data_IF_811435522820
#
_entry.id   IF_811435522820
#
_cell.length_a   1.000
_cell.length_b   1.000
_cell.length_c   1.000
_cell.angle_alpha   90.00
_cell.angle_beta   90.00
_cell.angle_gamma   90.00
#
_symmetry.space_group_name_H-M   'P 1'
#
loop_
_entity.id
_entity.type
_entity.pdbx_description
1 polymer ?
#
# COMPACT_ATOMS: atom_id res chain seq x y z
N UNK A 1 19.88 2.33 1.76
CA UNK A 1 19.20 3.42 1.27
C UNK A 1 18.73 3.37 2.42
N UNK A 2 18.42 4.70 2.55
CA UNK A 2 17.63 5.69 3.89
C UNK A 2 16.13 4.82 3.68
N UNK A 3 15.78 4.29 4.67
CA UNK A 3 14.26 4.06 5.03
C UNK A 3 13.22 5.34 5.04
N UNK A 4 12.50 6.04 4.07
CA UNK A 4 11.78 6.87 4.42
C UNK A 4 10.89 6.81 5.58
N UNK A 5 11.16 7.90 6.22
CA UNK A 5 10.15 7.56 7.36
C UNK A 5 8.48 7.63 7.31
N UNK A 6 7.97 7.04 7.85
CA UNK A 6 5.79 6.97 7.44
C UNK A 6 5.39 8.24 7.66
N UNK A 7 4.75 8.78 6.69
CA UNK A 7 4.42 9.92 7.29
C UNK A 7 2.97 10.23 7.92
N UNK A 8 3.43 10.60 8.98
CA UNK A 8 1.64 11.17 10.07
C UNK A 8 0.33 10.42 9.72
N UNK A 9 -0.12 10.83 8.57
CA UNK A 9 -1.56 10.27 8.01
C UNK A 9 -1.42 9.40 7.02
N UNK A 10 -1.75 8.18 7.27
CA UNK A 10 -1.73 7.12 6.69
C UNK A 10 -2.89 6.57 5.59
N UNK A 11 -3.10 5.80 4.60
CA UNK A 11 -4.08 5.34 3.66
C UNK A 11 -3.97 4.22 4.05
N UNK A 12 -5.20 3.54 5.18
CA UNK A 12 -5.09 2.75 6.00
C UNK A 12 -6.51 1.80 4.93
N UNK A 13 -6.37 0.47 4.89
CA UNK A 13 -6.75 -0.41 4.22
C UNK A 13 -7.00 -1.55 5.02
N UNK A 14 -8.36 -2.02 5.12
CA UNK A 14 -8.78 -3.14 5.68
C UNK A 14 -9.54 -4.30 5.24
N UNK A 15 -9.06 -5.41 5.53
CA UNK A 15 -10.40 -6.80 5.07
C UNK A 15 -9.52 -8.13 6.06
N UNK A 16 -10.89 -8.83 5.98
CA UNK A 16 -10.99 -9.84 7.54
C UNK A 16 -9.70 -10.90 6.95
N UNK A 17 -9.28 -10.91 5.64
CA UNK A 17 -8.20 -11.68 5.18
C UNK A 17 -7.09 -11.51 5.03
N UNK A 18 -6.45 -10.10 5.63
CA UNK A 18 -5.40 -9.44 5.56
C UNK A 18 -4.34 -9.95 7.06
N UNK A 19 -3.11 -9.91 6.44
CA UNK A 19 -2.49 -10.46 7.73
C UNK A 19 -2.96 -9.58 9.06
N UNK A 20 -2.68 -10.27 10.31
CA UNK A 20 -2.58 -9.56 11.70
C UNK A 20 -1.60 -8.32 11.61
N UNK A 21 -1.80 -7.12 11.62
CA UNK A 21 -0.84 -6.13 12.23
C UNK A 21 -0.15 -5.92 13.69
N UNK A 22 0.52 -6.37 14.29
CA UNK A 22 0.83 -6.42 15.50
C UNK A 22 1.08 -4.74 15.72
N UNK A 23 1.21 -4.06 15.31
CA UNK A 23 0.98 -2.42 15.32
C UNK A 23 -0.03 -1.56 15.26
N UNK A 24 -1.34 -2.22 14.80
CA UNK A 24 -2.48 -1.73 14.94
C UNK A 24 -3.34 -0.77 15.77
N UNK A 25 -3.21 -1.42 16.76
CA UNK A 25 -3.15 -1.06 18.12
C UNK A 25 -2.91 0.06 18.42
N UNK A 26 -1.15 0.35 18.27
CA UNK A 26 -0.35 1.55 18.85
C UNK A 26 -0.68 2.21 18.07
N UNK A 27 -0.87 2.36 16.51
CA UNK A 27 -1.15 2.84 15.42
C UNK A 27 -2.65 3.31 15.69
N UNK A 28 -3.82 2.87 16.49
CA UNK A 28 -5.10 2.99 16.36
C UNK A 28 -6.00 2.90 15.45
N UNK A 29 -5.18 1.63 14.43
CA UNK A 29 -6.17 1.53 13.59
C UNK A 29 -7.48 1.27 13.47
N UNK A 30 -8.22 0.81 12.89
CA UNK A 30 -9.84 0.54 13.40
C UNK A 30 -9.92 -1.31 13.57
N UNK A 31 -8.94 -1.72 13.19
CA UNK A 31 -9.23 -3.53 13.26
C UNK A 31 -7.88 -3.61 13.44
N UNK A 32 -7.38 -5.35 13.86
CA UNK A 32 -6.06 -5.58 13.32
C UNK A 32 -5.96 -6.10 12.57
N UNK A 33 -6.70 -6.14 11.33
CA UNK A 33 -6.46 -6.59 10.33
C UNK A 33 -5.91 -5.21 8.99
N UNK A 34 -6.01 -4.26 9.86
CA UNK A 34 -6.00 -3.25 8.95
C UNK A 34 -4.37 -2.93 8.89
N UNK A 35 -3.75 -2.10 7.61
CA UNK A 35 -2.47 -1.45 7.46
C UNK A 35 -2.89 -0.39 6.80
N UNK A 36 -1.49 0.56 6.63
CA UNK A 36 -0.99 1.32 6.34
C UNK A 36 -0.82 0.43 4.82
N UNK A 37 -0.99 0.96 3.62
CA UNK A 37 -0.41 0.54 2.31
C UNK A 37 1.27 0.34 2.35
N UNK A 38 2.09 1.68 2.21
CA UNK A 38 3.33 1.95 2.68
C UNK A 38 4.10 1.04 3.59
N UNK A 39 3.27 0.96 5.04
CA UNK A 39 3.63 0.18 6.24
C UNK A 39 3.75 -1.33 5.68
N UNK A 40 3.00 -1.58 5.32
CA UNK A 40 2.78 -3.40 4.47
C UNK A 40 3.67 -3.93 3.47
N UNK A 41 4.13 -2.83 3.03
CA UNK A 41 4.78 -3.16 1.53
C UNK A 41 6.49 -3.24 1.99
N UNK A 42 6.97 -2.22 2.96
CA UNK A 42 7.74 -1.99 3.62
C UNK A 42 8.13 -3.31 5.04
N UNK A 43 7.46 -3.41 5.89
CA UNK A 43 7.15 -4.50 6.66
C UNK A 43 7.39 -5.64 6.09
N UNK A 44 6.76 -6.37 5.12
CA UNK A 44 6.66 -7.15 4.04
C UNK A 44 8.22 -7.20 3.26
N UNK A 45 8.68 -6.53 2.95
CA UNK A 45 9.88 -6.26 2.24
C UNK A 45 10.97 -6.92 3.15
N UNK A 46 11.30 -6.31 4.64
CA UNK A 46 11.95 -6.11 5.77
C UNK A 46 12.20 -7.56 6.00
N UNK A 47 11.00 -8.21 6.03
CA UNK A 47 10.53 -9.55 6.64
C UNK A 47 10.94 -10.82 5.13
N UNK A 48 11.35 -10.23 4.30
CA UNK A 48 12.00 -10.88 2.70
C UNK A 48 10.96 -12.13 2.21
N UNK A 49 11.24 -12.86 1.65
CA UNK A 49 10.48 -13.39 0.33
C UNK A 49 10.24 -14.75 0.35
N UNK A 50 10.68 -15.07 1.43
CA UNK A 50 10.08 -16.63 2.30
C UNK A 50 8.75 -16.06 3.46
N UNK A 51 8.60 -15.16 3.89
CA UNK A 51 7.62 -14.89 4.52
C UNK A 51 6.25 -14.93 4.32
N UNK A 52 5.41 -15.54 5.30
CA UNK A 52 4.04 -15.05 5.32
C UNK A 52 3.75 -13.63 4.79
N UNK A 53 4.27 -12.50 5.45
CA UNK A 53 4.25 -11.20 5.34
C UNK A 53 4.43 -10.57 3.50
N UNK A 54 5.02 -11.13 3.34
CA UNK A 54 6.17 -10.99 1.33
C UNK A 54 4.51 -11.44 0.87
N UNK A 55 3.85 -12.72 1.06
CA UNK A 55 3.34 -13.54 0.51
C UNK A 55 2.29 -12.66 0.14
N UNK A 56 2.02 -12.24 1.34
CA UNK A 56 0.37 -11.73 1.19
C UNK A 56 0.74 -10.49 0.60
N UNK A 57 1.58 -9.60 0.89
CA UNK A 57 1.88 -8.13 0.07
C UNK A 57 2.12 -8.62 -1.31
N UNK A 58 2.63 -9.10 -1.86
CA UNK A 58 2.53 -9.93 -3.08
C UNK A 58 1.37 -10.23 -3.94
N UNK A 59 0.78 -10.85 -2.82
CA UNK A 59 -1.34 -11.17 -3.15
C UNK A 59 -1.69 -9.99 -3.95
N UNK A 60 -1.32 -8.90 -2.33
CA UNK A 60 -2.43 -7.92 -2.76
C UNK A 60 -2.14 -6.95 -4.31
N UNK A 61 -0.49 -6.57 -4.24
CA UNK A 61 0.14 -5.94 -5.68
C UNK A 61 -0.52 -6.65 -6.96
N UNK A 62 -0.78 -8.09 -6.70
CA UNK A 62 -1.24 -8.89 -8.06
C UNK A 62 -2.53 -8.15 -7.90
N UNK A 63 -3.65 -8.87 -6.66
CA UNK A 63 -5.25 -7.91 -7.09
C UNK A 63 -4.92 -6.36 -7.19
N UNK A 64 -4.18 -5.50 -6.65
CA UNK A 64 -4.09 -3.93 -7.66
C UNK A 64 -3.77 -3.83 -8.64
N UNK A 65 -2.76 -4.51 -9.22
CA UNK A 65 -2.44 -4.69 -10.64
C UNK A 65 -3.58 -5.20 -11.31
N UNK A 66 -4.56 -6.69 -11.22
CA UNK A 66 -5.34 -7.01 -11.96
C UNK A 66 -7.04 -5.97 -11.96
N UNK A 67 -7.16 -5.35 -10.96
CA UNK A 67 -8.02 -4.48 -10.60
C UNK A 67 -8.18 -2.94 -11.72
N UNK A 68 -6.68 -2.63 -11.80
CA UNK A 68 -6.03 -1.33 -12.74
C UNK A 68 -5.90 -2.20 -13.83
N UNK A 69 -6.29 -2.91 -14.55
CA UNK A 69 -6.11 -3.36 -15.84
C UNK A 69 -7.93 -3.85 -15.94
N UNK A 70 -8.66 -4.27 -14.91
CA UNK A 70 -9.90 -4.46 -15.10
C UNK A 70 -10.08 -5.84 -15.72
N UNK A 71 -8.94 -6.71 -15.29
CA UNK A 71 -8.70 -8.50 -15.47
C UNK A 71 -8.68 -9.50 -14.11
N UNK A 72 -9.45 -8.33 -13.13
CA UNK A 72 -9.76 -9.02 -11.88
C UNK A 72 -11.04 -10.17 -11.91
N UNK A 73 -10.92 -11.41 -11.49
CA UNK A 73 -11.40 -12.15 -11.73
C UNK A 73 -11.78 -13.21 -10.31
N UNK A 74 -10.95 -12.86 -9.35
CA UNK A 74 -10.96 -13.70 -8.03
C UNK A 74 -12.17 -13.18 -7.55
N UNK A 75 -12.93 -12.35 -7.60
CA UNK A 75 -14.54 -11.94 -6.84
C UNK A 75 -14.29 -11.46 -4.96
N UNK A 76 -13.31 -11.01 -5.14
CA UNK A 76 -13.03 -10.29 -3.34
C UNK A 76 -13.31 -9.29 -3.26
N UNK A 77 -14.07 -8.84 -2.21
CA UNK A 77 -14.33 -7.38 -2.22
C UNK A 77 -13.03 -6.14 -2.02
N UNK A 78 -13.89 -5.13 -2.27
CA UNK A 78 -12.51 -3.86 -2.18
C UNK A 78 -12.20 -3.98 -0.98
N UNK A 79 -10.99 -3.39 -0.54
CA UNK A 79 -10.52 -2.81 0.92
C UNK A 79 -11.62 -1.97 1.48
N UNK A 80 -11.67 -2.17 2.62
CA UNK A 80 -12.55 -1.11 3.63
C UNK A 80 -10.78 0.30 3.54
N UNK A 81 -11.40 1.86 3.26
CA UNK A 81 -10.43 2.41 2.87
C UNK A 81 -10.62 3.49 4.33
N UNK A 82 -9.76 3.94 4.93
CA UNK A 82 -9.02 4.90 5.91
C UNK A 82 -8.40 5.77 5.73
N UNK A 83 -8.72 7.29 6.09
CA UNK A 83 -7.64 8.04 5.68
C UNK A 83 -7.30 7.88 7.66
N UNK A 84 -6.56 7.81 8.25
CA UNK A 84 -5.79 7.64 10.17
C UNK A 84 -4.64 8.87 10.17
N UNK A 85 -4.92 9.68 10.77
CA UNK A 85 -3.41 10.45 11.50
C UNK A 85 -3.59 9.87 12.69
N UNK A 86 -2.11 9.13 12.60
CA UNK A 86 -1.71 8.48 13.93
C UNK A 86 -1.21 8.72 15.19
N UNK A 87 -0.90 10.46 14.91
CA UNK A 87 -0.74 10.95 16.15
C UNK A 87 -1.72 11.75 17.22
N UNK A 88 -2.92 11.24 16.42
CA UNK A 88 -4.16 12.15 16.95
C UNK A 88 -4.95 10.80 16.95
N UNK A 89 -4.69 9.15 17.00
CA UNK A 89 -5.41 8.29 16.77
C UNK A 89 -7.08 8.41 16.12
N UNK A 90 -6.87 9.31 15.08
CA UNK A 90 -8.20 9.51 14.32
C UNK A 90 -7.93 8.87 13.25
N UNK A 91 -9.49 8.05 12.73
CA UNK A 91 -9.37 7.84 11.30
C UNK A 91 -11.15 8.10 10.88
N UNK A 92 -10.87 8.43 9.62
CA UNK A 92 -12.06 9.09 8.94
C UNK A 92 -12.49 7.84 7.88
N UNK A 93 -13.49 6.60 7.81
CA UNK A 93 -13.87 6.28 6.84
C UNK A 93 -14.25 6.70 5.24
N UNK A 94 -13.67 6.39 4.03
CA UNK A 94 -13.53 6.89 2.92
C UNK A 94 -14.85 6.58 2.35
N UNK A 95 -15.29 6.41 0.95
CA UNK A 95 -16.24 5.75 0.50
C UNK A 95 -15.65 5.00 0.07
N UNK A 96 -15.56 3.34 0.16
CA UNK A 96 -14.92 2.50 -1.07
C UNK A 96 -15.42 2.31 -2.16
N UNK A 97 -16.67 2.47 -2.58
CA UNK A 97 -17.72 2.69 -3.81
C UNK A 97 -16.97 3.99 -4.64
N UNK A 98 -16.55 5.07 -4.28
CA UNK A 98 -15.64 5.97 -4.88
C UNK A 98 -14.69 5.47 -6.13
N UNK A 99 -14.59 5.97 -7.34
CA UNK A 99 -13.40 5.41 -8.14
C UNK A 99 -12.57 6.11 -7.70
N UNK A 100 -12.72 7.61 -7.52
CA UNK A 100 -11.39 8.14 -6.92
C UNK A 100 -10.33 7.62 -6.04
N UNK A 101 -11.10 7.27 -4.78
CA UNK A 101 -10.84 6.39 -3.59
C UNK A 101 -9.84 5.00 -3.81
N UNK A 102 -10.91 4.44 -4.82
CA UNK A 102 -10.42 2.80 -5.58
C UNK A 102 -9.55 3.37 -6.29
N UNK A 103 -9.40 4.13 -7.31
CA UNK A 103 -7.88 4.40 -7.79
C UNK A 103 -6.06 4.86 -7.18
N UNK A 104 -7.17 5.93 -5.71
CA UNK A 104 -6.02 5.86 -5.05
C UNK A 104 -5.49 5.04 -4.42
N UNK A 105 -6.34 3.70 -3.61
CA UNK A 105 -5.59 2.64 -3.19
C UNK A 105 -4.95 1.99 -4.29
N UNK A 106 -5.60 1.87 -5.07
CA UNK A 106 -4.51 1.01 -6.31
C UNK A 106 -3.07 1.42 -6.40
N UNK A 107 -3.42 2.84 -7.12
CA UNK A 107 -2.15 3.03 -7.32
C UNK A 107 -1.10 3.25 -6.04
N UNK A 108 -1.50 3.08 -4.66
CA UNK A 108 -0.44 3.57 -3.26
C UNK A 108 -0.29 1.88 -3.32
N UNK A 109 -0.73 1.00 -3.51
CA UNK A 109 -0.40 -0.54 -3.66
C UNK A 109 0.78 -0.93 -4.53
N UNK A 110 0.64 -0.43 -5.77
CA UNK A 110 1.43 -1.02 -7.10
C UNK A 110 2.62 0.54 -6.82
N UNK A 111 2.82 1.40 -6.04
CA UNK A 111 3.50 2.16 -6.08
C UNK A 111 4.16 1.91 -5.25
N UNK A 112 4.12 1.63 -3.89
CA UNK A 112 4.72 1.12 -2.53
C UNK A 112 5.20 -0.20 -2.72
N UNK A 113 4.99 -1.59 -3.83
CA UNK A 113 5.14 -2.45 -4.14
C UNK A 113 6.47 -2.56 -4.93
N UNK A 114 6.02 -1.49 -5.51
CA UNK A 114 7.41 -1.11 -6.98
C UNK A 114 8.59 -0.73 -5.77
N UNK A 115 8.39 0.31 -4.96
CA UNK A 115 9.53 0.98 -3.85
C UNK A 115 9.78 0.12 -3.17
N UNK A 116 8.97 -0.98 -2.58
CA UNK A 116 9.66 -1.55 -1.43
C UNK A 116 9.97 -3.26 -2.44
N UNK A 117 10.22 -3.12 -3.56
CA UNK A 117 10.52 -4.40 -4.20
C UNK A 117 9.49 -5.83 -4.45
N UNK A 118 8.71 -5.40 -3.89
CA UNK A 118 7.40 -6.44 -3.73
C UNK A 118 6.78 -6.75 -5.61
N UNK A 119 6.61 -5.72 -5.83
CA UNK A 119 6.15 -5.74 -7.29
C UNK A 119 7.17 -6.65 -8.26
N UNK A 120 6.57 -6.97 -9.51
CA UNK A 120 8.03 -7.64 -10.44
C UNK A 120 8.33 -6.59 -11.38
N UNK A 121 9.86 -6.02 -11.65
CA UNK A 121 10.50 -5.38 -12.49
C UNK A 121 10.41 -6.01 -13.94
N UNK A 122 9.75 -5.25 -14.76
CA UNK A 122 9.63 -5.20 -15.88
C UNK A 122 7.89 -5.18 -16.22
N UNK A 123 7.04 -5.35 -15.06
CA UNK A 123 5.71 -5.00 -15.75
C UNK A 123 5.87 -3.61 -15.96
N UNK A 124 5.65 -3.18 -17.53
CA UNK A 124 5.80 -2.16 -18.05
C UNK A 124 4.55 -0.81 -17.83
N UNK A 125 4.03 -1.08 -16.76
CA UNK A 125 2.62 -0.15 -16.17
C UNK A 125 3.76 1.81 -16.12
N UNK A 126 5.08 1.72 -15.75
CA UNK A 126 5.36 3.12 -14.81
C UNK A 126 6.43 4.10 -16.06
N UNK A 127 6.36 4.07 -17.15
CA UNK A 127 7.18 5.45 -17.89
C UNK A 127 5.87 6.42 -18.08
N UNK A 128 4.61 6.25 -18.44
CA UNK A 128 4.02 7.47 -18.87
C UNK A 128 3.18 7.92 -17.51
N UNK A 129 2.77 6.96 -16.07
CA UNK A 129 1.85 7.51 -15.21
C UNK A 129 3.13 8.29 -13.72
N UNK A 130 4.16 8.08 -13.76
CA UNK A 130 5.18 8.50 -12.39
C UNK A 130 5.39 10.01 -13.08
N UNK A 131 4.70 10.65 -13.41
CA UNK A 131 5.24 11.98 -13.87
C UNK A 131 5.23 13.23 -12.83
N UNK A 132 6.48 13.28 -11.76
CA UNK A 132 6.67 13.89 -11.41
C UNK A 132 8.47 13.77 -11.76
N UNK A 133 8.93 14.70 -11.93
CA UNK A 133 10.28 14.57 -11.87
C UNK A 133 10.81 14.05 -10.52
N UNK A 134 11.65 12.87 -10.52
CA UNK A 134 12.58 12.97 -9.06
C UNK A 134 13.34 13.89 -9.10
N UNK A 135 12.95 14.91 -7.98
CA UNK A 135 14.31 16.24 -8.04
C UNK A 135 15.41 15.66 -7.88
N UNK A 136 16.26 16.01 -8.89
CA UNK A 136 17.43 15.36 -8.91
C UNK A 136 18.42 16.30 -7.28
N UNK A 137 18.46 15.73 -6.63
CA UNK A 137 19.69 16.65 -5.72
C UNK A 137 20.57 17.13 -6.66
N UNK A 138 21.28 18.39 -6.48
CA UNK A 138 22.35 18.41 -7.39
C UNK A 138 23.77 18.10 -6.36
N UNK A 139 24.33 17.13 -7.23
CA UNK A 139 25.15 16.71 -6.14
C UNK A 139 26.58 18.16 -6.17
N UNK A 140 26.37 18.13 -4.90
CA UNK A 140 27.71 19.10 -4.28
C UNK A 140 28.84 18.86 -4.62
N UNK A 141 29.50 19.47 -6.17
CA UNK A 141 31.17 19.13 -6.30
C UNK A 141 31.83 19.91 -5.35
#
# INVERSE_FOLDING_TARGET
MEGRELPRYRLVICREDLPLNSSAEELHYPAPYCWDVAELMKRASEEGRDSPLWQEARRIYFEALHRSWGTYKRGRPFFDVYMCDVEKGICLRLNKEDPAIQRLVIMEIIASAFEFGIGVKGVGVFRGFLGRPIARTPQST
#
